data_IF_545062888037
#
_entry.id   IF_545062888037
#
_cell.length_a   1.000
_cell.length_b   1.000
_cell.length_c   1.000
_cell.angle_alpha   90.00
_cell.angle_beta   90.00
_cell.angle_gamma   90.00
#
_symmetry.space_group_name_H-M   'P 1'
#
loop_
_entity.id
_entity.type
_entity.pdbx_description
1 polymer ?
#
# COMPACT_ATOMS: atom_id res chain seq x y z
N UNK A 1 19.20 -40.11 -25.76
CA UNK A 1 19.33 -41.30 -24.87
C UNK A 1 18.46 -41.17 -24.14
N UNK A 2 17.23 -42.11 -24.32
CA UNK A 2 16.54 -42.63 -23.25
C UNK A 2 16.29 -43.09 -22.39
N UNK A 3 15.91 -43.41 -21.19
CA UNK A 3 16.09 -44.14 -19.88
C UNK A 3 15.49 -45.55 -20.29
N UNK A 4 16.34 -46.27 -19.75
CA UNK A 4 16.34 -48.10 -19.95
C UNK A 4 17.91 -48.51 -19.73
N UNK A 5 17.58 -49.82 -20.47
CA UNK A 5 18.80 -50.70 -20.24
C UNK A 5 19.67 -50.88 -21.38
N UNK A 6 20.72 -50.39 -21.32
CA UNK A 6 21.81 -50.34 -23.01
C UNK A 6 22.67 -51.65 -22.67
N UNK A 7 22.60 -52.27 -23.98
CA UNK A 7 23.47 -53.71 -23.88
C UNK A 7 24.55 -53.21 -25.09
N UNK A 8 26.02 -53.09 -24.54
CA UNK A 8 26.92 -53.40 -25.44
C UNK A 8 27.49 -54.41 -25.92
N UNK A 9 27.81 -55.01 -27.37
CA UNK A 9 27.90 -56.34 -27.08
C UNK A 9 29.46 -56.23 -28.68
N UNK A 10 30.73 -57.00 -27.95
CA UNK A 10 31.71 -56.49 -29.06
C UNK A 10 32.07 -58.04 -29.53
N UNK A 11 31.79 -57.94 -30.68
CA UNK A 11 32.40 -59.05 -31.36
C UNK A 11 33.68 -58.99 -32.38
N UNK A 12 34.55 -60.33 -31.91
CA UNK A 12 35.84 -60.57 -32.51
C UNK A 12 35.28 -60.68 -34.16
N UNK A 13 36.61 -59.96 -34.80
CA UNK A 13 36.55 -59.80 -36.37
C UNK A 13 38.27 -60.50 -37.04
N UNK A 14 38.24 -61.10 -38.46
CA UNK A 14 39.40 -61.78 -38.40
C UNK A 14 39.81 -63.34 -37.71
N UNK A 15 41.42 -62.48 -37.24
CA UNK A 15 41.56 -63.72 -36.27
C UNK A 15 41.08 -63.57 -34.72
N UNK A 16 40.42 -62.71 -34.61
CA UNK A 16 39.65 -62.79 -32.98
C UNK A 16 38.28 -63.80 -33.44
N UNK A 17 37.96 -64.36 -32.42
CA UNK A 17 36.65 -65.08 -32.63
C UNK A 17 35.69 -64.95 -31.19
N UNK A 18 34.54 -65.33 -30.92
CA UNK A 18 33.36 -65.01 -30.16
C UNK A 18 32.87 -63.55 -29.80
N UNK A 19 32.20 -63.60 -29.10
CA UNK A 19 31.52 -62.24 -28.38
C UNK A 19 31.38 -61.91 -27.19
N UNK A 20 31.46 -60.45 -26.51
CA UNK A 20 30.87 -60.33 -25.24
C UNK A 20 30.07 -59.00 -24.89
N UNK A 21 29.21 -59.12 -24.20
CA UNK A 21 28.15 -58.13 -23.87
C UNK A 21 28.43 -57.58 -22.26
N UNK A 22 28.06 -56.34 -21.94
CA UNK A 22 27.81 -55.71 -21.29
C UNK A 22 26.39 -55.01 -21.28
N UNK A 23 25.78 -54.41 -19.98
CA UNK A 23 24.73 -54.25 -19.93
C UNK A 23 24.59 -52.77 -18.50
N UNK A 24 24.45 -51.93 -19.17
CA UNK A 24 24.02 -50.51 -18.44
C UNK A 24 22.88 -49.69 -18.30
N UNK A 25 22.49 -49.37 -17.16
CA UNK A 25 20.94 -48.72 -16.99
C UNK A 25 21.60 -46.88 -17.16
N UNK A 26 20.87 -46.67 -17.97
CA UNK A 26 20.59 -45.10 -18.40
C UNK A 26 19.12 -44.85 -17.10
N UNK A 27 19.56 -44.08 -16.15
CA UNK A 27 18.39 -43.27 -14.96
C UNK A 27 18.22 -42.51 -15.45
N UNK A 28 16.68 -41.92 -15.04
CA UNK A 28 16.41 -40.38 -14.86
C UNK A 28 17.32 -39.33 -14.72
N UNK A 29 17.53 -38.44 -14.80
CA UNK A 29 18.23 -37.02 -14.25
C UNK A 29 16.91 -36.24 -13.40
N UNK A 30 17.78 -36.53 -11.74
CA UNK A 30 16.83 -35.48 -11.18
C UNK A 30 17.08 -34.13 -11.53
N UNK A 31 15.75 -33.33 -11.30
CA UNK A 31 15.44 -32.10 -11.82
C UNK A 31 16.53 -31.24 -10.32
N UNK A 32 16.53 -31.80 -9.50
CA UNK A 32 16.84 -30.84 -8.40
C UNK A 32 18.53 -30.39 -9.05
N UNK A 33 18.99 -31.12 -9.75
CA UNK A 33 20.29 -31.03 -10.34
C UNK A 33 20.22 -29.84 -11.98
N UNK A 34 19.00 -29.33 -11.99
CA UNK A 34 19.07 -28.70 -12.73
C UNK A 34 19.27 -27.34 -12.67
N UNK A 35 19.22 -26.22 -13.88
CA UNK A 35 19.05 -24.66 -13.28
C UNK A 35 18.19 -24.05 -13.91
N UNK A 36 17.60 -23.03 -12.86
CA UNK A 36 15.81 -22.78 -13.08
C UNK A 36 15.95 -20.93 -13.66
N UNK A 37 15.22 -20.68 -14.24
CA UNK A 37 15.23 -19.04 -14.45
C UNK A 37 14.44 -18.33 -13.08
N UNK A 38 14.45 -17.08 -12.61
CA UNK A 38 13.91 -16.30 -11.48
C UNK A 38 11.91 -16.75 -11.73
N UNK A 39 11.22 -16.75 -11.16
CA UNK A 39 9.81 -15.87 -11.20
C UNK A 39 9.42 -15.00 -10.46
N UNK A 40 9.05 -14.00 -11.53
CA UNK A 40 8.93 -12.51 -10.80
C UNK A 40 7.65 -12.52 -10.38
N UNK A 41 7.74 -11.55 -9.48
CA UNK A 41 6.08 -11.53 -9.10
C UNK A 41 4.89 -10.89 -10.10
N UNK A 42 4.02 -10.92 -8.85
CA UNK A 42 2.93 -9.99 -9.64
C UNK A 42 2.41 -9.48 -8.98
N UNK A 43 1.68 -8.60 -9.67
CA UNK A 43 0.10 -7.63 -8.92
C UNK A 43 -0.81 -8.51 -8.69
N UNK A 44 -1.20 -8.56 -7.24
CA UNK A 44 -2.91 -8.94 -7.39
C UNK A 44 -4.54 -8.26 -7.65
N UNK A 45 -5.02 -9.11 -8.69
CA UNK A 45 -6.05 -8.41 -9.32
C UNK A 45 -7.07 -9.47 -9.25
N UNK A 46 -6.61 -10.55 -8.21
CA UNK A 46 -8.06 -11.49 -7.94
C UNK A 46 -8.00 -12.59 -9.02
N UNK A 47 -6.91 -12.84 -10.49
CA UNK A 47 -7.01 -13.74 -11.13
C UNK A 47 -5.86 -14.79 -10.82
N UNK A 48 -5.82 -15.77 -11.33
CA UNK A 48 -4.90 -16.65 -11.01
C UNK A 48 -3.42 -16.22 -11.87
N UNK A 49 -2.31 -16.43 -11.03
CA UNK A 49 -0.95 -16.51 -12.22
C UNK A 49 -0.56 -17.81 -12.28
N UNK A 50 -0.20 -17.81 -13.73
CA UNK A 50 0.58 -19.22 -13.79
C UNK A 50 2.41 -18.81 -14.61
N UNK A 51 3.18 -18.21 -14.05
CA UNK A 51 4.17 -17.68 -14.64
C UNK A 51 4.85 -19.37 -14.98
N UNK A 52 5.50 -18.35 -16.06
CA UNK A 52 6.41 -19.35 -16.86
C UNK A 52 7.88 -20.00 -16.23
N UNK A 53 8.55 -20.84 -16.21
CA UNK A 53 10.05 -21.05 -15.70
C UNK A 53 10.37 -21.71 -16.75
N UNK A 54 12.09 -21.52 -17.21
CA UNK A 54 12.83 -21.66 -18.02
C UNK A 54 13.99 -22.50 -17.20
N UNK A 55 14.05 -23.99 -17.58
CA UNK A 55 14.81 -25.04 -16.96
C UNK A 55 15.84 -25.40 -17.57
N UNK A 56 16.94 -25.39 -17.06
CA UNK A 56 18.38 -26.25 -17.88
C UNK A 56 18.77 -27.35 -17.32
N UNK A 57 19.55 -28.46 -18.27
CA UNK A 57 20.18 -29.47 -18.23
C UNK A 57 21.43 -28.93 -18.85
N UNK A 58 22.16 -28.22 -17.87
CA UNK A 58 23.56 -27.99 -18.78
C UNK A 58 23.02 -26.52 -19.60
N UNK A 59 23.47 -26.95 -21.08
CA UNK A 59 23.13 -26.28 -22.19
C UNK A 59 21.63 -26.59 -22.79
N UNK A 60 21.25 -27.66 -22.45
CA UNK A 60 19.96 -27.90 -22.76
C UNK A 60 18.52 -27.30 -21.99
N UNK A 61 17.37 -26.42 -22.92
CA UNK A 61 16.57 -25.97 -22.08
C UNK A 61 15.63 -27.29 -22.38
N UNK A 62 14.94 -27.70 -21.22
CA UNK A 62 14.26 -28.85 -21.07
C UNK A 62 12.33 -27.91 -21.62
N UNK A 63 11.82 -29.16 -22.45
CA UNK A 63 10.60 -28.50 -23.03
C UNK A 63 8.99 -29.04 -22.03
N UNK A 64 8.46 -28.61 -21.78
CA UNK A 64 7.11 -28.10 -20.78
C UNK A 64 6.46 -29.83 -21.84
N UNK A 65 6.08 -30.64 -20.55
CA UNK A 65 5.12 -31.55 -20.94
C UNK A 65 5.92 -32.51 -21.47
N UNK A 66 6.76 -33.15 -21.90
CA UNK A 66 7.82 -33.84 -22.50
C UNK A 66 9.08 -34.20 -21.48
N UNK A 67 9.99 -32.94 -20.60
CA UNK A 67 11.00 -33.13 -19.89
C UNK A 67 10.35 -32.67 -18.15
N UNK A 68 9.09 -31.97 -18.37
CA UNK A 68 8.33 -31.64 -16.74
C UNK A 68 7.07 -31.37 -17.03
N UNK A 69 6.67 -31.36 -15.84
CA UNK A 69 4.92 -30.63 -16.20
C UNK A 69 5.01 -29.40 -14.78
N UNK A 70 4.29 -28.64 -14.84
CA UNK A 70 3.98 -27.57 -13.89
C UNK A 70 2.30 -27.74 -13.48
N UNK A 71 2.28 -27.63 -11.62
CA UNK A 71 1.38 -27.15 -11.23
C UNK A 71 1.80 -25.83 -10.35
N UNK A 72 0.18 -24.95 -10.19
CA UNK A 72 0.48 -23.86 -9.34
C UNK A 72 -0.46 -24.36 -8.02
N UNK A 73 -0.10 -23.55 -6.76
CA UNK A 73 -0.70 -23.42 -5.94
C UNK A 73 -1.01 -22.33 -4.99
N UNK A 74 -1.90 -21.83 -4.23
CA UNK A 74 -1.58 -20.43 -3.65
C UNK A 74 -1.78 -19.10 -5.28
N UNK A 75 -1.67 -19.50 -6.52
CA UNK A 75 -1.73 -18.44 -6.91
C UNK A 75 -2.47 -17.66 -7.91
N UNK A 76 -3.60 -17.08 -6.51
CA UNK A 76 -4.85 -16.64 -7.03
C UNK A 76 -4.70 -15.34 -6.24
N UNK A 77 -4.71 -15.78 -4.81
CA UNK A 77 -4.54 -14.83 -3.47
C UNK A 77 -3.51 -13.95 -3.33
N UNK A 78 -3.45 -12.76 -2.92
CA UNK A 78 -2.44 -11.99 -2.38
C UNK A 78 -1.60 -12.91 -1.52
N UNK A 79 -0.16 -12.80 -1.44
CA UNK A 79 0.32 -13.42 -0.63
C UNK A 79 1.51 -14.13 -1.25
N UNK A 80 1.85 -15.71 -1.09
CA UNK A 80 3.19 -16.48 -1.81
C UNK A 80 2.60 -17.42 -2.64
N UNK A 81 2.79 -17.62 -4.10
CA UNK A 81 2.02 -18.62 -4.86
C UNK A 81 3.37 -19.59 -4.85
N UNK A 82 3.31 -20.66 -5.47
CA UNK A 82 4.23 -21.73 -5.71
C UNK A 82 3.82 -22.36 -7.01
N UNK A 83 5.56 -22.38 -8.08
CA UNK A 83 4.97 -23.47 -8.85
C UNK A 83 5.90 -24.68 -8.81
N UNK A 84 4.80 -25.88 -8.82
CA UNK A 84 5.22 -27.48 -8.46
C UNK A 84 5.76 -27.86 -9.91
N UNK A 85 7.12 -28.05 -9.72
CA UNK A 85 7.99 -28.30 -11.41
C UNK A 85 7.92 -30.21 -11.17
N UNK A 86 7.42 -31.00 -11.87
CA UNK A 86 7.49 -32.62 -11.82
C UNK A 86 8.43 -32.93 -12.57
N UNK A 87 9.53 -33.98 -12.60
CA UNK A 87 10.19 -34.50 -13.74
C UNK A 87 8.84 -35.37 -14.90
N UNK A 88 9.31 -35.58 -15.47
CA UNK A 88 8.96 -36.23 -16.76
C UNK A 88 9.74 -36.82 -17.72
N UNK A 89 9.33 -37.98 -18.72
CA UNK A 89 10.48 -38.92 -19.58
C UNK A 89 11.61 -39.23 -18.71
N UNK A 90 12.80 -38.59 -19.27
CA UNK A 90 13.98 -38.75 -19.02
C UNK A 90 14.42 -37.80 -17.58
N UNK A 91 13.39 -37.30 -16.98
CA UNK A 91 13.86 -36.62 -15.51
C UNK A 91 13.00 -36.53 -14.41
N UNK A 92 13.09 -36.54 -13.63
CA UNK A 92 12.54 -37.47 -11.98
C UNK A 92 12.56 -36.39 -11.11
N UNK A 93 11.73 -36.22 -9.63
CA UNK A 93 11.96 -35.44 -8.55
C UNK A 93 10.96 -34.31 -8.84
N UNK A 94 10.72 -33.14 -7.94
CA UNK A 94 9.65 -32.36 -8.00
C UNK A 94 10.66 -31.17 -7.07
N UNK A 95 10.75 -30.06 -8.07
CA UNK A 95 11.42 -29.21 -7.14
C UNK A 95 9.87 -27.80 -7.53
N UNK A 96 10.26 -27.07 -6.09
CA UNK A 96 8.81 -25.70 -6.07
C UNK A 96 9.65 -24.02 -6.00
N UNK A 97 8.98 -23.77 -7.00
CA UNK A 97 9.70 -22.50 -6.70
C UNK A 97 8.58 -21.22 -6.22
N UNK A 98 9.19 -20.20 -5.98
CA UNK A 98 7.95 -19.30 -5.16
C UNK A 98 7.77 -17.99 -6.07
N UNK A 99 7.14 -17.65 -5.57
CA UNK A 99 6.61 -15.70 -6.46
C UNK A 99 5.69 -15.05 -5.61
N UNK A 100 5.99 -13.93 -5.26
CA UNK A 100 5.06 -12.90 -4.88
C UNK A 100 3.53 -12.52 -5.56
N UNK A 101 2.71 -12.66 -4.60
CA UNK A 101 1.66 -11.66 -5.53
C UNK A 101 1.36 -10.55 -4.52
N UNK A 102 1.52 -9.22 -4.90
CA UNK A 102 1.67 -8.63 -4.11
C UNK A 102 0.23 -7.82 -4.18
N UNK A 103 -0.45 -6.88 -2.97
CA UNK A 103 -0.86 -5.78 -2.93
C UNK A 103 -0.77 -4.61 -3.29
N UNK A 104 -0.75 -3.81 -4.21
CA UNK A 104 -0.51 -2.41 -4.79
C UNK A 104 -0.21 -1.30 -3.75
N UNK A 105 0.18 -0.60 -3.84
CA UNK A 105 0.59 0.71 -3.42
C UNK A 105 -0.50 1.36 -3.42
N UNK A 106 -0.89 1.99 -2.49
CA UNK A 106 -2.26 3.80 -3.38
C UNK A 106 -1.35 4.50 -3.40
N UNK A 107 -1.65 5.24 -4.16
CA UNK A 107 -0.80 6.50 -4.55
C UNK A 107 -1.69 7.75 -4.34
N UNK A 108 -0.86 9.13 -4.47
CA UNK A 108 -1.63 10.41 -5.03
C UNK A 108 -2.30 11.10 -3.54
N UNK A 109 -1.96 10.31 -2.34
CA UNK A 109 -2.40 10.75 -1.04
C UNK A 109 -2.47 11.89 -0.82
N UNK A 110 -3.12 13.25 -0.64
CA UNK A 110 -3.43 14.36 -0.48
C UNK A 110 -4.29 14.78 0.74
N UNK A 111 -4.32 15.81 0.87
CA UNK A 111 -5.45 16.83 1.69
C UNK A 111 -6.81 17.43 0.70
N UNK A 112 -8.09 16.90 0.88
CA UNK A 112 -8.73 17.35 0.21
C UNK A 112 -9.49 18.60 0.48
N UNK A 113 -9.76 18.31 1.61
CA UNK A 113 -9.95 19.83 2.79
C UNK A 113 -9.86 19.60 3.78
N UNK A 114 -9.93 21.10 4.52
CA UNK A 114 -9.87 20.91 6.03
C UNK A 114 -10.44 21.45 7.00
N UNK A 115 -11.04 21.60 8.03
CA UNK A 115 -11.83 22.55 8.75
C UNK A 115 -11.22 22.78 10.24
N UNK A 116 -11.31 23.53 10.78
CA UNK A 116 -10.81 23.80 12.38
C UNK A 116 -10.33 22.50 13.22
N UNK A 117 -11.25 21.62 13.28
CA UNK A 117 -11.14 20.31 13.97
C UNK A 117 -11.63 18.78 13.10
N UNK A 118 -11.22 19.10 11.71
CA UNK A 118 -10.90 17.64 10.72
C UNK A 118 -10.42 18.14 9.34
N UNK A 119 -9.50 17.11 8.83
CA UNK A 119 -8.96 16.74 7.88
C UNK A 119 -9.71 16.08 7.09
N UNK A 120 -9.89 16.19 5.75
CA UNK A 120 -10.61 15.11 4.75
C UNK A 120 -9.52 14.83 3.55
N UNK A 121 -8.69 13.40 3.77
CA UNK A 121 -7.86 12.70 3.12
C UNK A 121 -8.43 12.00 1.42
N UNK A 122 -7.75 12.19 0.90
CA UNK A 122 -7.85 11.05 -0.60
C UNK A 122 -6.47 10.86 -1.25
N UNK A 123 -6.81 9.22 -1.52
CA UNK A 123 -6.34 8.86 -2.30
C UNK A 123 -6.68 8.17 -4.09
N UNK A 124 -5.71 7.61 -4.62
CA UNK A 124 -5.97 6.97 -5.73
C UNK A 124 -5.44 5.23 -5.72
N UNK A 125 -6.09 4.22 -6.37
CA UNK A 125 -5.92 2.98 -5.98
C UNK A 125 -6.11 2.74 -7.52
N UNK A 126 -5.17 1.68 -8.17
CA UNK A 126 -5.86 1.14 -9.01
C UNK A 126 -6.25 -0.67 -9.39
N UNK A 127 -5.46 -1.16 -8.18
CA UNK A 127 -5.62 -2.43 -7.75
C UNK A 127 -6.98 -3.09 -7.13
N UNK A 128 -7.17 -4.56 -7.05
CA UNK A 128 -8.18 -4.45 -6.07
C UNK A 128 -7.86 -4.92 -4.25
N UNK A 129 -8.46 -4.25 -3.64
CA UNK A 129 -8.30 -4.66 -2.36
C UNK A 129 -9.25 -4.88 -1.31
N UNK A 130 -8.92 -5.77 -0.04
CA UNK A 130 -10.45 -5.54 0.86
C UNK A 130 -10.56 -4.01 1.32
N UNK A 131 -9.61 -3.39 1.90
CA UNK A 131 -9.76 -1.94 2.34
C UNK A 131 -8.49 -1.77 2.18
N UNK A 132 -8.28 -0.06 2.95
CA UNK A 132 -7.16 0.30 3.23
C UNK A 132 -7.44 0.68 5.01
N UNK A 133 -5.54 0.92 5.47
CA UNK A 133 -5.51 1.42 6.86
C UNK A 133 -5.02 2.44 6.77
N UNK A 134 -5.40 3.72 7.87
CA UNK A 134 -5.12 4.65 7.56
C UNK A 134 -4.25 5.37 8.72
N UNK A 135 -2.75 5.49 8.94
CA UNK A 135 -1.97 6.00 10.06
C UNK A 135 -1.66 7.31 10.14
N UNK A 136 -1.59 7.75 11.48
CA UNK A 136 -1.38 9.19 11.64
C UNK A 136 -0.28 8.72 12.59
N UNK A 137 0.77 9.88 12.54
CA UNK A 137 2.04 10.09 13.21
C UNK A 137 1.69 10.99 14.76
N UNK A 138 1.92 10.39 16.05
CA UNK A 138 1.37 10.26 17.34
C UNK A 138 2.66 11.58 17.56
N UNK A 139 2.41 11.65 18.90
CA UNK A 139 3.52 13.28 20.10
C UNK A 139 4.63 12.35 20.07
N UNK A 140 4.64 10.63 19.97
CA UNK A 140 5.64 9.91 20.20
C UNK A 140 6.65 9.98 19.03
N UNK A 141 6.19 10.29 18.36
CA UNK A 141 7.06 10.00 16.79
C UNK A 141 6.46 9.07 16.39
N UNK A 142 5.71 8.29 16.57
CA UNK A 142 5.19 6.87 16.37
C UNK A 142 3.93 6.80 14.96
N UNK A 143 3.64 5.97 14.33
CA UNK A 143 2.46 5.81 13.11
C UNK A 143 1.49 4.90 13.88
N UNK A 144 0.58 5.25 14.21
CA UNK A 144 -0.57 4.53 14.88
C UNK A 144 -1.91 4.49 13.70
N UNK A 145 -2.33 3.24 13.69
CA UNK A 145 -3.71 3.05 12.73
C UNK A 145 -4.33 3.99 13.84
N UNK A 146 -5.18 4.57 12.89
CA UNK A 146 -6.50 5.55 13.54
C UNK A 146 -7.60 4.67 12.65
N UNK A 147 -8.02 4.09 11.34
CA UNK A 147 -9.19 4.20 11.33
C UNK A 147 -8.82 2.96 10.08
N UNK A 148 -9.89 2.46 9.20
CA UNK A 148 -10.23 1.31 8.47
C UNK A 148 -11.01 1.73 7.09
N UNK A 149 -11.17 2.00 5.72
CA UNK A 149 -12.19 2.04 5.26
C UNK A 149 -12.00 1.21 4.06
N UNK A 150 -13.31 0.68 3.20
CA UNK A 150 -13.24 0.39 1.87
C UNK A 150 -13.02 1.54 0.87
N UNK A 151 -13.70 2.82 1.02
CA UNK A 151 -13.23 4.45 0.48
C UNK A 151 -11.78 4.32 0.27
N UNK A 152 -11.69 5.80 -1.33
CA UNK A 152 -10.23 5.99 -1.34
C UNK A 152 -10.59 7.51 -0.90
N UNK A 153 -11.29 8.05 0.31
CA UNK A 153 -11.13 9.04 1.11
C UNK A 153 -11.50 8.32 2.83
N UNK A 154 -11.45 9.48 3.54
CA UNK A 154 -11.24 9.36 4.86
C UNK A 154 -10.85 10.82 5.42
N UNK A 155 -12.33 10.97 6.75
CA UNK A 155 -11.97 12.27 7.10
C UNK A 155 -11.41 11.99 8.88
N UNK A 156 -10.37 12.60 9.01
CA UNK A 156 -10.16 12.27 10.64
C UNK A 156 -10.54 13.44 11.39
N UNK A 157 -11.46 13.50 12.63
CA UNK A 157 -11.86 14.14 12.95
C UNK A 157 -11.81 14.17 14.76
N UNK A 158 -11.98 15.24 15.32
CA UNK A 158 -11.89 15.76 16.62
C UNK A 158 -10.26 16.15 16.63
N UNK A 159 -9.65 17.01 15.62
CA UNK A 159 -8.52 17.45 15.48
C UNK A 159 -7.94 18.81 16.61
N UNK A 160 -7.26 19.21 16.80
CA UNK A 160 -6.79 20.52 17.28
C UNK A 160 -6.48 21.63 15.95
N UNK A 161 -7.04 22.83 16.42
CA UNK A 161 -7.29 23.99 15.04
C UNK A 161 -5.64 24.35 14.82
N UNK A 162 -5.57 24.87 13.63
CA UNK A 162 -4.35 25.79 13.40
C UNK A 162 -3.15 24.46 13.55
N UNK A 163 -3.35 23.44 13.67
CA UNK A 163 -2.29 21.63 13.70
C UNK A 163 -2.27 21.14 12.97
N UNK A 164 -0.68 21.02 12.54
CA UNK A 164 -0.33 19.72 11.69
C UNK A 164 -0.53 18.49 11.49
N UNK A 165 -1.22 17.86 11.21
CA UNK A 165 -1.01 16.05 11.38
C UNK A 165 0.06 15.30 10.07
N UNK A 166 0.14 14.42 10.05
CA UNK A 166 1.04 13.44 8.95
C UNK A 166 0.55 12.06 8.99
N UNK A 167 0.14 11.72 7.44
CA UNK A 167 -0.39 10.42 7.62
C UNK A 167 0.34 9.59 6.83
N UNK A 168 0.06 8.78 6.42
CA UNK A 168 0.20 7.48 5.35
C UNK A 168 -0.87 6.41 5.19
N UNK A 169 -0.87 5.94 3.95
CA UNK A 169 -2.09 5.00 3.28
C UNK A 169 -1.67 3.87 3.17
N UNK A 170 -2.28 2.93 3.58
CA UNK A 170 -1.89 1.14 2.79
C UNK A 170 -3.29 0.71 2.23
N UNK A 171 -3.07 -0.18 1.68
CA UNK A 171 -4.04 -1.35 1.36
C UNK A 171 -3.95 -2.25 1.77
N UNK A 172 -5.19 -3.26 1.84
CA UNK A 172 -4.67 -4.81 2.46
C UNK A 172 -5.88 -5.72 1.61
N UNK A 173 -5.37 -6.56 1.81
CA UNK A 173 -6.12 -8.13 0.90
C UNK A 173 -6.36 -8.86 2.22
N UNK A 174 -7.66 -9.06 2.62
CA UNK A 174 -7.89 -10.35 3.62
C UNK A 174 -8.54 -11.66 2.97
N UNK A 175 -7.67 -12.71 3.17
CA UNK A 175 -8.20 -14.06 2.45
C UNK A 175 -8.31 -15.20 3.27
N UNK A 176 -8.55 -16.30 3.33
CA UNK A 176 -8.66 -17.54 4.52
C UNK A 176 -7.29 -17.68 4.97
N UNK A 177 -5.84 -17.77 4.61
CA UNK A 177 -4.54 -17.26 5.23
C UNK A 177 -4.60 -16.57 6.09
N UNK A 178 -5.39 -15.33 5.82
CA UNK A 178 -4.80 -13.94 6.78
C UNK A 178 -4.89 -12.60 6.00
N UNK A 179 -4.54 -11.75 6.25
CA UNK A 179 -4.02 -10.43 5.79
C UNK A 179 -2.78 -9.82 5.02
N UNK A 180 -2.47 -9.88 3.98
CA UNK A 180 -1.74 -9.52 3.44
C UNK A 180 -1.53 -7.80 2.83
N UNK A 181 -0.34 -6.93 2.88
CA UNK A 181 -0.28 -5.70 2.70
C UNK A 181 0.42 -5.00 1.81
N UNK A 182 -0.04 -4.19 1.11
CA UNK A 182 0.71 -3.16 0.67
C UNK A 182 1.47 -2.60 0.97
N UNK A 183 2.11 -2.30 0.44
CA UNK A 183 3.43 -0.50 0.72
C UNK A 183 2.66 0.50 1.16
N UNK A 184 3.30 1.42 2.27
CA UNK A 184 2.38 2.51 2.07
C UNK A 184 2.71 3.68 1.45
N UNK A 185 1.95 4.72 1.08
CA UNK A 185 2.01 5.77 0.29
C UNK A 185 3.28 6.85 1.07
N UNK A 186 4.00 7.43 0.15
CA UNK A 186 4.43 8.54 0.79
C UNK A 186 3.45 9.47 2.01
N UNK A 187 4.16 10.10 2.69
CA UNK A 187 3.68 10.64 3.79
C UNK A 187 3.19 12.42 3.43
N UNK A 188 1.92 12.28 3.67
CA UNK A 188 0.93 13.68 3.65
C UNK A 188 1.45 14.45 4.72
N UNK A 189 0.97 15.80 4.83
CA UNK A 189 0.77 17.03 5.98
C UNK A 189 -0.08 17.57 5.32
N UNK A 190 -1.28 17.72 6.52
CA UNK A 190 -2.59 18.03 6.64
C UNK A 190 -2.77 18.96 7.58
N UNK A 191 -3.21 20.34 7.57
CA UNK A 191 -3.36 21.26 8.29
C UNK A 191 -4.62 22.08 8.85
N UNK A 192 -5.22 21.75 9.65
CA UNK A 192 -6.21 22.20 9.93
C UNK A 192 -6.45 23.66 10.34
N UNK A 193 -7.69 24.43 9.54
CA UNK A 193 -8.12 25.71 9.91
C UNK A 193 -8.06 26.26 11.43
N UNK A 194 -7.87 27.61 11.21
CA UNK A 194 -8.53 27.77 12.53
C UNK A 194 -9.41 28.04 13.20
N UNK A 195 -9.89 27.72 14.57
CA UNK A 195 -10.67 27.95 15.09
C UNK A 195 -11.55 28.98 14.57
N UNK A 196 -12.91 29.53 14.20
CA UNK A 196 -13.67 30.56 14.60
C UNK A 196 -13.88 31.24 15.57
N UNK A 197 -13.57 32.56 16.07
CA UNK A 197 -14.23 32.91 17.82
C UNK A 197 -15.46 33.06 17.91
N UNK A 198 -15.86 32.54 19.31
CA UNK A 198 -17.24 32.53 19.32
C UNK A 198 -17.38 33.81 20.04
N UNK A 199 -18.28 34.56 19.40
CA UNK A 199 -18.67 35.94 19.70
C UNK A 199 -19.91 36.65 20.79
N UNK A 200 -19.96 37.51 21.37
CA UNK A 200 -20.56 38.10 21.92
C UNK A 200 -20.88 39.15 21.89
N UNK A 201 -22.20 40.54 21.99
CA UNK A 201 -22.32 41.45 21.73
C UNK A 201 -23.57 41.83 22.73
N UNK A 202 -23.04 42.87 23.53
CA UNK A 202 -23.68 44.02 24.06
C UNK A 202 -23.67 44.80 24.14
N UNK A 203 -24.68 46.01 24.38
CA UNK A 203 -24.92 47.51 24.84
C UNK A 203 -24.53 48.16 26.12
N UNK A 204 -23.59 48.35 26.27
CA UNK A 204 -23.83 48.61 27.73
C UNK A 204 -24.58 50.09 28.15
N UNK A 205 -24.22 51.01 26.86
CA UNK A 205 -24.59 52.46 27.06
C UNK A 205 -24.73 53.00 25.54
N UNK A 206 -25.61 54.23 25.76
CA UNK A 206 -25.78 54.62 24.31
C UNK A 206 -24.99 54.81 23.27
N UNK A 207 -24.69 55.00 21.84
CA UNK A 207 -23.80 55.10 21.42
C UNK A 207 -22.25 54.08 21.53
N UNK A 208 -22.36 53.01 22.20
CA UNK A 208 -21.72 52.10 22.34
C UNK A 208 -22.03 50.55 22.53
N UNK A 209 -20.98 49.95 21.31
CA UNK A 209 -20.98 48.04 22.00
C UNK A 209 -20.21 47.66 22.19
N UNK A 210 -20.01 46.81 23.16
CA UNK A 210 -19.29 45.67 23.71
C UNK A 210 -19.01 44.23 22.73
N UNK A 211 -18.22 43.78 22.38
CA UNK A 211 -17.86 43.23 21.62
C UNK A 211 -16.71 41.80 22.71
N UNK A 212 -17.26 40.94 22.89
CA UNK A 212 -16.80 39.97 23.46
C UNK A 212 -16.06 38.57 23.07
N UNK A 213 -15.09 37.75 23.15
CA UNK A 213 -15.13 36.56 22.54
C UNK A 213 -14.08 35.90 22.95
N UNK A 214 -14.22 33.97 22.82
CA UNK A 214 -13.59 33.29 23.42
C UNK A 214 -12.08 33.34 22.81
N UNK A 215 -10.92 33.45 23.07
CA UNK A 215 -9.53 33.36 23.28
C UNK A 215 -9.20 31.94 22.87
N UNK A 216 -8.58 32.32 21.54
CA UNK A 216 -8.63 30.93 20.81
C UNK A 216 -6.57 30.73 21.33
N UNK A 217 -6.32 29.75 21.33
CA UNK A 217 -5.20 29.23 21.63
C UNK A 217 -3.90 29.38 20.77
N UNK A 218 -4.36 29.47 19.46
CA UNK A 218 -3.75 29.48 18.32
C UNK A 218 -3.66 30.46 17.18
N UNK A 219 -4.22 31.61 17.94
CA UNK A 219 -4.42 33.04 17.79
C UNK A 219 -3.12 33.73 18.01
N UNK A 220 -2.16 34.55 16.81
CA UNK A 220 -1.59 36.06 17.66
C UNK A 220 -2.51 37.01 18.27
N UNK A 221 -3.38 37.20 17.60
CA UNK A 221 -4.26 38.31 17.91
C UNK A 221 -5.61 38.55 17.39
N UNK A 222 -6.76 39.38 17.29
CA UNK A 222 -7.55 39.71 16.88
C UNK A 222 -8.09 41.30 16.09
N UNK A 223 -8.74 40.64 14.86
CA UNK A 223 -9.27 41.92 13.95
C UNK A 223 -10.51 42.71 14.18
N UNK A 224 -11.11 43.36 14.67
CA UNK A 224 -12.65 43.54 15.05
C UNK A 224 -13.34 44.61 13.53
N UNK A 225 -14.09 43.61 13.01
CA UNK A 225 -14.37 44.70 11.72
C UNK A 225 -16.55 45.05 12.26
N UNK A 226 -16.52 45.95 11.65
CA UNK A 226 -17.83 46.77 11.74
C UNK A 226 -18.38 46.91 10.41
N UNK A 227 -20.04 46.48 10.45
CA UNK A 227 -20.57 46.86 9.26
C UNK A 227 -22.29 47.76 9.83
N UNK A 228 -22.85 48.37 9.21
CA UNK A 228 -24.14 48.92 9.64
C UNK A 228 -25.41 47.96 8.97
N UNK A 229 -24.72 47.12 8.06
CA UNK A 229 -26.25 46.40 7.88
C UNK A 229 -25.94 44.47 7.93
N UNK A 230 -26.57 43.71 8.03
CA UNK A 230 -26.28 42.36 8.24
C UNK A 230 -25.40 42.14 7.26
N UNK A 231 -25.67 42.53 5.81
CA UNK A 231 -25.28 41.85 5.00
C UNK A 231 -24.63 43.22 3.77
N UNK A 232 -24.36 44.32 4.70
CA UNK A 232 -22.79 45.03 4.07
C UNK A 232 -21.72 45.10 3.87
N UNK A 233 -20.84 45.80 3.64
CA UNK A 233 -19.53 45.74 3.74
C UNK A 233 -19.02 46.01 5.36
N UNK A 234 -18.22 45.08 5.50
CA UNK A 234 -17.54 44.96 6.92
C UNK A 234 -16.13 46.15 6.33
N UNK A 235 -15.81 46.66 7.83
CA UNK A 235 -14.88 47.74 8.35
C UNK A 235 -14.11 47.47 9.04
N UNK A 236 -12.91 47.79 9.01
CA UNK A 236 -11.84 47.14 10.31
C UNK A 236 -12.20 48.67 10.87
N UNK A 237 -12.08 48.46 12.52
CA UNK A 237 -12.26 48.90 13.36
C UNK A 237 -11.40 49.17 14.45
N UNK A 238 -10.57 47.66 14.92
CA UNK A 238 -9.62 47.51 15.59
C UNK A 238 -8.84 46.18 15.30
N UNK A 239 -7.19 46.50 15.25
CA UNK A 239 -6.34 45.51 15.31
C UNK A 239 -6.14 44.86 16.75
N UNK A 240 -6.01 44.10 17.27
CA UNK A 240 -5.55 43.78 18.46
C UNK A 240 -4.61 42.75 18.29
N UNK A 241 -2.95 43.12 18.46
CA UNK A 241 -1.98 42.66 18.52
C UNK A 241 -1.53 41.16 19.66
N UNK A 242 -2.64 41.44 20.51
CA UNK A 242 -2.03 40.38 22.57
C UNK A 242 -3.64 39.59 21.84
N UNK A 243 -2.92 38.83 21.99
CA UNK A 243 -3.82 36.88 22.04
C UNK A 243 -4.64 36.86 23.28
N UNK A 244 -4.17 37.60 24.33
CA UNK A 244 -4.95 37.43 25.40
C UNK A 244 -5.90 38.34 25.83
N UNK A 245 -6.07 39.66 25.22
CA UNK A 245 -7.17 40.54 24.66
C UNK A 245 -7.99 39.85 24.02
N UNK A 246 -9.46 39.65 24.94
CA UNK A 246 -10.67 39.04 24.39
C UNK A 246 -12.37 39.74 24.56
N UNK A 247 -11.98 40.83 24.56
CA UNK A 247 -13.00 42.25 24.72
C UNK A 247 -12.51 43.67 24.08
N UNK A 248 -13.54 44.41 23.31
CA UNK A 248 -13.53 45.48 22.83
C UNK A 248 -14.63 46.16 23.28
N UNK A 249 -14.70 47.35 23.37
CA UNK A 249 -15.66 48.49 23.19
C UNK A 249 -15.51 49.75 22.15
N UNK A 250 -16.41 49.50 20.73
CA UNK A 250 -16.85 50.58 20.15
C UNK A 250 -17.33 51.69 20.28
N UNK A 251 -16.96 52.75 20.76
CA UNK A 251 -17.56 54.11 21.25
C UNK A 251 -17.97 54.77 20.13
N UNK A 252 -18.60 55.93 20.50
CA UNK A 252 -19.39 56.98 19.51
C UNK A 252 -19.86 56.45 18.21
N UNK A 253 -21.05 55.87 18.60
CA UNK A 253 -21.36 54.89 17.25
C UNK A 253 -22.69 56.25 17.03
N UNK A 254 -23.27 56.48 15.79
CA UNK A 254 -24.14 56.85 15.53
C UNK A 254 -25.85 56.72 16.13
#
# INVERSE_FOLDING_TARGET
TNVGTVKITITGIGKYTGSVSRSFKIVKKNLANCTYSSVSGFDYDGTEKTPTVTIKNGTRTLSRGTDYTLQYKNNKNAGVGQVIISGAGNYSGTVIRYFNINVLQPTGLRMESSKANSVKLVWSFSGKATGYEIYRKQSDGKYKKIATTKKTTYTNKKLAPSTSYKYKVRAYVKNSTGTVYGKFTSVVIAKTTPATPKVTVTSPKAKQVKVKWKGLASASGYEVYRSTSKNGKYTLVKTINKRSTVTYVNKKLK
#
